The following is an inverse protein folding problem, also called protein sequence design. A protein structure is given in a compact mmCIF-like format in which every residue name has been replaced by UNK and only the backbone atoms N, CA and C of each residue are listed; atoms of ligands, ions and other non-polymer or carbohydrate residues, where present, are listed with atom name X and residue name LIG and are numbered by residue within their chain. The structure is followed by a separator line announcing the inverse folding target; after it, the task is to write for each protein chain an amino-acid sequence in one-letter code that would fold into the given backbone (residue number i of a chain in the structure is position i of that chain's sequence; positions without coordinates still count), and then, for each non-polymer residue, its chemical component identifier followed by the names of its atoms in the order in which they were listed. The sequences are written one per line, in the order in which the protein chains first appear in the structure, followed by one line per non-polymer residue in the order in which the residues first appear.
data_IF_947427475498
#
_entry.id   IF_947427475498
#
_cell.length_a   1.000
_cell.length_b   1.000
_cell.length_c   1.000
_cell.angle_alpha   90.00
_cell.angle_beta   90.00
_cell.angle_gamma   90.00
#
_symmetry.space_group_name_H-M   'P 1'
#
loop_
_entity.id
_entity.type
_entity.pdbx_description
1 polymer ?
#
# COMPACT_ATOMS: atom_id res chain seq x y z
N UNK A 1 -17.52 -29.02 18.28
CA UNK A 1 -16.57 -29.41 19.11
C UNK A 1 -16.85 -29.14 20.64
N UNK A 2 -17.50 -30.36 21.86
CA UNK A 2 -17.40 -30.06 23.13
C UNK A 2 -16.22 -29.50 23.61
N UNK A 3 -16.42 -28.76 24.54
CA UNK A 3 -15.57 -27.62 25.70
C UNK A 3 -14.31 -28.84 26.01
N UNK A 4 -14.16 -29.87 26.36
CA UNK A 4 -13.70 -31.02 26.66
C UNK A 4 -12.34 -31.27 25.70
N UNK A 5 -12.74 -31.13 24.13
CA UNK A 5 -12.16 -31.29 23.13
C UNK A 5 -11.16 -30.16 22.63
N UNK A 6 -11.74 -28.86 23.16
CA UNK A 6 -10.80 -27.90 22.71
C UNK A 6 -9.58 -27.82 23.56
N UNK A 7 -8.59 -27.76 22.40
CA UNK A 7 -7.16 -27.40 23.30
C UNK A 7 -6.61 -26.28 24.11
N UNK A 8 -5.53 -26.69 24.73
CA UNK A 8 -5.22 -25.45 25.50
C UNK A 8 -4.41 -24.64 25.32
N UNK A 9 -4.76 -23.44 25.78
CA UNK A 9 -3.56 -22.53 24.78
C UNK A 9 -1.82 -22.20 25.80
N UNK A 10 -0.64 -22.17 24.76
CA UNK A 10 0.46 -22.37 25.46
C UNK A 10 0.62 -21.36 25.02
N UNK A 11 1.98 -20.58 26.54
CA UNK A 11 2.92 -18.93 25.71
C UNK A 11 3.87 -19.70 25.27
N UNK A 12 4.23 -19.23 24.02
CA UNK A 12 5.62 -19.57 23.40
C UNK A 12 6.18 -18.27 23.61
N UNK A 13 7.25 -18.68 24.23
CA UNK A 13 7.90 -17.36 25.09
C UNK A 13 8.93 -16.96 24.18
N UNK A 14 9.67 -17.49 23.13
CA UNK A 14 10.71 -17.30 22.01
C UNK A 14 10.01 -17.02 20.98
N UNK A 15 8.61 -16.95 20.97
CA UNK A 15 7.94 -16.02 19.33
C UNK A 15 8.47 -14.75 19.30
N UNK A 16 8.89 -13.69 19.45
CA UNK A 16 8.92 -12.82 19.29
C UNK A 16 10.76 -12.63 18.23
N UNK A 17 11.28 -13.32 19.24
CA UNK A 17 12.87 -13.53 18.62
C UNK A 17 12.88 -14.40 17.59
N UNK A 18 12.41 -15.32 17.30
CA UNK A 18 11.78 -16.15 16.03
C UNK A 18 11.13 -15.36 14.80
N UNK A 19 10.30 -14.15 15.14
CA UNK A 19 9.74 -13.89 13.95
C UNK A 19 10.82 -12.13 13.80
N UNK A 20 10.94 -12.08 14.51
CA UNK A 20 12.85 -11.01 14.40
C UNK A 20 13.66 -11.56 13.49
N UNK A 21 14.45 -12.92 13.82
CA UNK A 21 15.00 -13.66 12.94
C UNK A 21 14.94 -13.71 11.35
N UNK A 22 13.27 -14.36 11.54
CA UNK A 22 12.82 -14.59 10.40
C UNK A 22 12.48 -13.21 9.46
N UNK A 23 12.46 -11.98 10.06
CA UNK A 23 12.40 -10.60 9.02
C UNK A 23 13.51 -10.61 9.02
N UNK A 24 14.74 -10.32 9.47
CA UNK A 24 16.23 -10.39 9.26
C UNK A 24 16.57 -11.08 8.04
N UNK A 25 16.27 -12.00 8.03
CA UNK A 25 16.31 -13.39 7.12
C UNK A 25 16.07 -12.81 5.60
N UNK A 26 14.99 -11.92 5.53
CA UNK A 26 14.24 -11.60 4.54
C UNK A 26 15.17 -10.38 3.00
N UNK A 27 15.87 -9.50 4.09
CA UNK A 27 16.83 -8.85 3.44
C UNK A 27 18.40 -9.54 3.26
N UNK A 28 18.71 -8.99 2.04
CA UNK A 28 20.12 -9.53 1.43
C UNK A 28 21.15 -9.98 2.71
N UNK A 29 21.77 -10.70 2.38
CA UNK A 29 22.80 -10.85 4.36
C UNK A 29 24.32 -9.90 4.07
N UNK A 30 24.53 -9.24 2.81
CA UNK A 30 24.99 -8.45 2.38
C UNK A 30 24.67 -7.57 2.74
N UNK A 31 23.51 -6.89 3.18
CA UNK A 31 22.96 -5.52 3.00
C UNK A 31 22.44 -5.26 4.56
N UNK A 32 22.85 -3.97 5.57
CA UNK A 32 22.34 -3.98 6.98
C UNK A 32 22.05 -2.30 7.11
N UNK A 33 21.50 -1.61 7.94
CA UNK A 33 20.97 -0.77 8.36
C UNK A 33 22.02 0.23 8.89
N UNK A 34 23.03 0.23 9.21
CA UNK A 34 24.01 0.70 10.11
C UNK A 34 24.22 2.48 9.09
N UNK A 35 23.84 3.47 9.83
CA UNK A 35 23.58 4.44 9.78
C UNK A 35 22.80 4.99 9.29
N UNK A 36 21.71 4.59 9.60
CA UNK A 36 20.01 4.89 8.82
C UNK A 36 19.47 5.33 10.04
N UNK A 37 19.16 6.43 10.35
CA UNK A 37 18.14 7.00 11.11
C UNK A 37 16.95 6.56 10.72
N UNK A 38 15.98 6.19 11.79
CA UNK A 38 14.35 5.43 11.13
C UNK A 38 13.31 6.14 11.72
N UNK A 39 12.65 6.74 11.58
CA UNK A 39 11.28 6.99 12.76
C UNK A 39 10.27 5.48 12.63
N UNK A 40 10.07 4.77 13.21
CA UNK A 40 9.41 3.58 13.10
C UNK A 40 7.85 3.83 13.95
N UNK A 41 6.84 4.08 13.40
CA UNK A 41 5.45 4.14 13.70
C UNK A 41 4.54 2.85 13.90
N UNK A 42 4.21 2.17 14.94
CA UNK A 42 3.85 1.07 15.51
C UNK A 42 2.15 0.97 15.54
N UNK A 43 1.69 2.17 15.54
CA UNK A 43 0.38 2.36 15.33
C UNK A 43 0.27 1.82 16.91
N UNK A 44 0.53 2.11 17.92
CA UNK A 44 0.15 1.27 19.43
C UNK A 44 -0.17 -0.48 19.26
N UNK A 45 0.07 -0.55 18.00
CA UNK A 45 -0.84 -1.92 17.29
C UNK A 45 0.27 -3.64 17.90
N UNK A 46 0.37 -4.04 17.34
CA UNK A 46 1.07 -5.76 17.59
C UNK A 46 2.70 -6.05 17.63
N UNK A 47 3.03 -4.70 16.37
CA UNK A 47 4.62 -4.73 16.10
C UNK A 47 4.97 -3.89 17.19
N UNK A 48 4.75 -3.52 18.03
CA UNK A 48 4.99 -2.38 19.02
C UNK A 48 6.79 -2.54 19.55
N UNK A 49 6.55 -3.70 19.89
CA UNK A 49 8.23 -4.31 20.21
C UNK A 49 8.59 -4.79 19.46
N UNK A 50 8.41 -5.60 18.33
CA UNK A 50 9.11 -6.53 17.35
C UNK A 50 9.74 -5.36 16.26
N UNK A 51 8.92 -4.57 15.69
CA UNK A 51 9.38 -4.15 14.27
C UNK A 51 10.60 -3.43 14.77
N UNK A 52 10.38 -1.92 16.10
CA UNK A 52 11.82 -1.27 16.20
C UNK A 52 12.85 -2.35 16.51
N UNK A 53 12.89 -3.59 17.03
CA UNK A 53 13.87 -4.51 17.47
C UNK A 53 14.76 -5.02 15.83
N UNK A 54 13.47 -5.20 15.42
CA UNK A 54 14.09 -5.97 14.00
C UNK A 54 15.07 -4.90 13.30
N UNK A 55 14.95 -3.86 12.83
CA UNK A 55 15.83 -2.49 12.50
C UNK A 55 16.62 -2.02 13.57
N UNK A 56 16.79 -2.11 14.36
CA UNK A 56 17.80 -2.15 15.70
C UNK A 56 18.60 -3.26 15.28
N UNK A 57 18.60 -4.59 14.99
CA UNK A 57 19.63 -5.37 15.21
C UNK A 57 20.04 -5.48 13.66
N UNK A 58 19.32 -5.01 12.43
CA UNK A 58 19.87 -4.52 11.31
C UNK A 58 20.93 -3.48 11.28
N UNK A 59 21.22 -2.44 12.44
CA UNK A 59 22.36 -1.68 12.36
C UNK A 59 21.56 0.07 12.81
N UNK A 60 20.12 -0.40 12.29
CA UNK A 60 19.44 1.12 12.18
C UNK A 60 19.35 2.19 13.67
N UNK A 61 19.64 3.26 13.82
CA UNK A 61 19.31 4.04 14.77
C UNK A 61 17.72 4.49 14.69
N UNK A 62 16.82 3.44 16.14
CA UNK A 62 15.56 3.82 15.62
C UNK A 62 14.78 4.44 16.45
N UNK A 63 13.62 5.63 15.77
CA UNK A 63 13.18 6.45 17.06
C UNK A 63 11.80 5.68 16.88
N UNK A 64 11.65 5.10 17.97
CA UNK A 64 10.12 4.39 17.96
C UNK A 64 8.86 5.34 18.10
N UNK A 65 7.51 5.04 17.43
CA UNK A 65 6.38 6.01 17.80
C UNK A 65 5.68 5.10 17.96
N UNK A 66 4.40 5.08 18.68
CA UNK A 66 3.01 4.71 18.59
C UNK A 66 3.34 3.17 19.42
N UNK A 67 4.54 3.03 20.26
CA UNK A 67 5.13 1.73 20.78
C UNK A 67 4.66 1.60 22.21
N UNK A 68 3.53 2.19 22.74
CA UNK A 68 2.86 1.72 24.01
C UNK A 68 1.17 1.71 24.21
N UNK A 69 1.31 0.55 23.44
CA UNK A 69 -0.52 0.50 23.24
C UNK A 69 -1.11 0.07 25.09
N UNK A 70 -1.69 0.64 24.92
CA UNK A 70 -2.93 0.47 26.41
C UNK A 70 -4.09 -0.37 26.55
N UNK A 71 -4.39 -1.32 25.27
CA UNK A 71 -5.22 -1.62 24.77
C UNK A 71 -6.46 -0.81 24.19
N UNK A 72 -6.45 0.01 24.18
CA UNK A 72 -7.73 1.17 23.37
C UNK A 72 -7.06 2.35 22.87
N UNK A 73 -5.61 2.36 22.19
CA UNK A 73 -5.40 3.29 21.72
C UNK A 73 -4.35 2.98 20.31
N UNK A 74 -4.84 1.58 19.65
CA UNK A 74 -4.81 1.10 18.47
C UNK A 74 -4.81 2.16 17.69
N UNK A 75 -3.93 2.50 16.38
CA UNK A 75 -4.41 3.48 15.19
C UNK A 75 -4.55 4.83 15.72
N UNK A 76 -4.56 5.00 16.73
CA UNK A 76 -5.85 6.64 17.23
C UNK A 76 -4.37 7.51 17.79
N UNK A 77 -4.46 8.15 15.73
CA UNK A 77 -3.75 9.11 15.46
C UNK A 77 -1.89 8.93 15.23
N UNK A 78 -1.89 7.63 14.83
CA UNK A 78 -0.93 6.95 14.77
C UNK A 78 -0.95 5.64 13.66
N UNK A 79 0.18 5.65 13.14
CA UNK A 79 0.17 4.12 12.03
C UNK A 79 -0.05 4.67 10.73
N UNK A 80 -0.11 3.56 9.57
CA UNK A 80 -0.29 3.75 8.01
C UNK A 80 -1.78 4.69 8.09
N UNK A 81 -2.78 4.34 8.65
CA UNK A 81 -4.15 5.38 8.18
C UNK A 81 -4.31 6.69 9.50
N UNK A 82 -3.15 7.08 9.55
CA UNK A 82 -3.08 8.35 10.55
C UNK A 82 -1.35 8.90 10.08
N UNK A 83 -0.97 9.37 8.71
CA UNK A 83 -0.15 9.61 8.74
C UNK A 83 0.39 11.23 8.09
N UNK A 84 -0.05 11.99 8.58
CA UNK A 84 -0.12 13.35 8.53
C UNK A 84 0.96 14.46 9.15
N UNK A 85 1.19 13.19 10.50
CA UNK A 85 2.30 13.91 11.02
C UNK A 85 3.86 13.28 11.07
N UNK A 86 3.69 12.14 9.89
CA UNK A 86 5.22 11.11 9.81
C UNK A 86 6.36 11.93 8.93
N UNK A 87 6.15 12.88 8.15
CA UNK A 87 7.23 13.59 7.39
C UNK A 87 7.73 14.62 8.44
N UNK A 88 6.61 15.19 9.50
CA UNK A 88 7.07 16.27 10.37
C UNK A 88 7.78 15.35 11.65
N UNK A 89 7.73 14.51 11.70
CA UNK A 89 8.29 13.67 12.78
C UNK A 89 9.81 13.18 12.67
N UNK A 90 9.79 12.57 11.03
CA UNK A 90 10.55 12.33 10.48
C UNK A 90 11.98 13.56 10.24
N UNK A 91 11.15 14.87 9.94
CA UNK A 91 12.45 15.81 9.68
C UNK A 91 13.05 16.25 11.20
N UNK A 92 11.87 16.51 12.44
CA UNK A 92 11.96 17.12 13.80
C UNK A 92 13.25 15.69 14.55
N UNK A 93 13.30 13.94 14.12
CA UNK A 93 13.84 13.57 14.72
C UNK A 93 15.21 13.54 13.71
N UNK A 94 15.70 14.39 12.12
CA UNK A 94 16.52 14.04 11.58
C UNK A 94 17.10 12.38 10.87
N UNK A 95 15.56 11.87 10.66
CA UNK A 95 15.50 10.46 9.88
C UNK A 95 15.63 10.83 8.84
N UNK A 96 16.29 9.39 8.37
CA UNK A 96 15.82 9.31 6.25
C UNK A 96 14.76 9.12 5.91
N UNK A 97 13.90 7.66 6.52
CA UNK A 97 12.61 7.56 6.11
C UNK A 97 11.66 7.35 7.69
N UNK A 98 10.71 7.51 7.08
CA UNK A 98 9.41 6.77 8.40
C UNK A 98 9.21 5.35 7.86
N UNK A 99 9.03 4.67 8.88
CA UNK A 99 8.09 3.54 8.44
C UNK A 99 7.11 3.40 9.54
N UNK A 100 5.59 3.48 8.84
CA UNK A 100 4.72 3.17 9.50
C UNK A 100 3.62 2.09 8.86
N UNK A 101 3.19 1.33 10.36
CA UNK A 101 2.69 0.05 10.39
C UNK A 101 1.06 0.38 11.14
N UNK A 102 0.23 -0.20 10.10
CA UNK A 102 -1.14 -0.39 10.93
C UNK A 102 -1.13 -1.14 12.05
N UNK A 103 -2.77 -1.40 12.95
CA UNK A 103 -2.81 -2.34 13.99
C UNK A 103 -1.96 -3.63 14.00
N UNK A 104 -2.23 -4.10 13.25
CA UNK A 104 -1.44 -6.26 12.89
C UNK A 104 -0.66 -5.61 11.90
N UNK A 105 -0.21 -4.68 11.74
CA UNK A 105 1.17 -4.82 10.71
C UNK A 105 1.05 -5.07 9.76
N UNK A 106 0.04 -5.44 8.40
CA UNK A 106 0.47 -5.99 7.62
C UNK A 106 0.86 -4.90 6.54
N UNK A 107 0.01 -4.04 7.25
CA UNK A 107 0.17 -2.59 5.76
C UNK A 107 1.26 -1.79 5.94
N UNK A 108 2.23 -0.99 5.45
CA UNK A 108 3.28 -0.21 5.29
C UNK A 108 3.34 1.10 4.68
N UNK A 109 2.93 2.22 5.25
CA UNK A 109 3.22 3.38 4.43
C UNK A 109 4.50 4.14 5.24
N UNK A 110 5.53 4.65 4.24
CA UNK A 110 6.36 5.29 4.28
C UNK A 110 6.67 7.07 4.25
N UNK A 111 7.62 8.02 4.67
CA UNK A 111 7.56 9.34 4.31
C UNK A 111 8.86 9.17 4.53
N UNK A 112 9.24 10.09 4.03
CA UNK A 112 10.43 11.48 4.09
C UNK A 112 10.24 12.65 5.00
N UNK A 113 11.63 13.21 4.98
CA UNK A 113 11.35 14.64 6.02
C UNK A 113 11.58 15.60 4.87
N UNK A 114 11.27 15.50 3.68
CA UNK A 114 10.59 16.39 3.17
C UNK A 114 9.08 16.87 2.32
N UNK A 115 8.79 15.88 2.95
CA UNK A 115 6.84 15.81 3.22
C UNK A 115 6.30 15.05 2.39
N UNK A 116 6.70 14.24 1.68
CA UNK A 116 5.81 13.20 1.08
C UNK A 116 5.73 12.08 1.68
N UNK A 117 4.61 11.29 1.79
CA UNK A 117 4.05 10.74 2.01
C UNK A 117 4.16 9.29 1.39
N UNK A 118 4.91 8.10 0.85
CA UNK A 118 4.91 7.08 0.08
C UNK A 118 4.23 5.90 0.43
N UNK A 119 2.57 5.54 -0.85
CA UNK A 119 1.74 4.67 -0.52
C UNK A 119 1.92 3.65 -0.76
N UNK A 120 1.31 2.13 -0.90
CA UNK A 120 1.66 1.09 -1.46
C UNK A 120 2.14 0.52 -2.56
N UNK A 121 1.40 1.77 -3.68
CA UNK A 121 1.59 1.84 -4.94
C UNK A 121 3.10 1.92 -5.53
N UNK A 122 3.18 3.22 -5.03
CA UNK A 122 5.09 3.31 -4.62
C UNK A 122 5.87 3.12 -4.04
N UNK A 123 5.58 2.10 -3.18
CA UNK A 123 6.49 1.07 -2.41
C UNK A 123 6.49 -0.42 -3.24
N UNK A 124 5.64 -0.48 -3.57
CA UNK A 124 5.83 -1.78 -4.77
C UNK A 124 6.50 -1.32 -5.27
N UNK A 125 5.94 -0.53 -6.11
CA UNK A 125 7.28 0.03 -7.61
C UNK A 125 8.73 -0.15 -7.29
N UNK A 126 9.00 0.85 -5.80
CA UNK A 126 10.29 0.68 -5.63
C UNK A 126 11.05 -0.88 -5.01
N UNK A 127 10.58 -1.85 -4.92
CA UNK A 127 10.21 -3.45 -4.26
C UNK A 127 10.29 -3.65 -5.95
N UNK A 128 9.59 -3.62 -6.99
CA UNK A 128 9.92 -4.52 -8.12
C UNK A 128 11.01 -3.83 -9.06
N UNK A 129 10.81 -2.53 -9.12
CA UNK A 129 12.30 -2.02 -9.47
C UNK A 129 13.69 -2.80 -9.12
N UNK A 130 14.20 -2.57 -8.05
CA UNK A 130 15.30 -3.21 -7.18
C UNK A 130 14.96 -4.84 -7.84
N UNK A 131 13.92 -5.75 -7.89
CA UNK A 131 13.99 -7.04 -8.00
C UNK A 131 14.19 -7.01 -9.58
N UNK A 132 14.04 -6.19 -10.16
CA UNK A 132 14.26 -6.03 -12.05
C UNK A 132 15.93 -5.95 -12.09
N UNK A 133 16.76 -5.62 -11.34
CA UNK A 133 18.33 -5.61 -11.53
C UNK A 133 18.58 -7.46 -10.97
N UNK A 134 17.90 -7.89 -10.37
CA UNK A 134 18.43 -9.19 -10.24
C UNK A 134 17.90 -9.95 -11.54
N UNK A 135 16.99 -9.78 -12.36
CA UNK A 135 16.17 -10.51 -13.28
C UNK A 135 15.23 -10.01 -13.96
N UNK A 136 14.56 -10.75 -14.62
CA UNK A 136 12.89 -9.81 -15.32
C UNK A 136 11.81 -10.19 -14.75
N UNK A 137 11.09 -9.57 -14.04
CA UNK A 137 10.19 -9.48 -13.31
C UNK A 137 8.20 -9.44 -14.15
N UNK A 138 7.97 -10.42 -14.30
CA UNK A 138 6.92 -10.81 -15.27
C UNK A 138 5.74 -10.50 -15.31
N UNK A 139 5.54 -10.12 -13.95
CA UNK A 139 4.32 -8.82 -13.83
C UNK A 139 3.62 -8.76 -12.42
N UNK A 140 2.60 -8.02 -11.78
CA UNK A 140 2.45 -7.01 -10.47
C UNK A 140 0.54 -7.43 -10.94
N UNK A 141 0.27 -8.03 -9.13
CA UNK A 141 -1.23 -7.86 -9.57
C UNK A 141 -1.40 -6.50 -8.25
N UNK A 142 -2.67 -5.47 -8.71
CA UNK A 142 -2.53 -4.31 -8.09
C UNK A 142 -4.43 -4.92 -7.86
N UNK A 143 -5.16 -3.92 -7.42
CA UNK A 143 -6.61 -3.96 -7.20
C UNK A 143 -6.82 -2.83 -8.35
N UNK A 144 -8.39 -2.73 -8.00
CA UNK A 144 -9.29 -2.05 -8.63
C UNK A 144 -8.67 -0.33 -8.13
N UNK A 145 -8.56 -0.04 -7.14
CA UNK A 145 -7.79 0.88 -6.37
C UNK A 145 -6.63 1.56 -6.67
N UNK A 146 -5.60 0.71 -7.20
CA UNK A 146 -4.16 0.73 -7.59
C UNK A 146 -4.19 2.09 -8.90
N UNK A 147 -3.57 2.91 -8.52
CA UNK A 147 -3.33 4.04 -9.68
C UNK A 147 -2.81 3.85 -10.79
N UNK A 148 -3.57 4.41 -11.52
CA UNK A 148 -3.05 3.97 -13.14
C UNK A 148 -2.03 4.40 -13.46
N UNK A 149 -1.25 5.09 -12.78
CA UNK A 149 0.75 5.94 -13.44
C UNK A 149 0.91 4.64 -12.75
N UNK A 150 0.93 3.55 -11.84
CA UNK A 150 1.77 2.76 -11.50
C UNK A 150 1.60 1.62 -12.53
N UNK A 151 0.13 1.28 -13.21
CA UNK A 151 -0.11 0.33 -14.14
C UNK A 151 0.64 0.79 -15.42
N UNK A 152 0.78 2.29 -15.77
CA UNK A 152 1.33 2.95 -17.29
C UNK A 152 2.84 2.57 -17.26
N UNK A 153 3.16 2.85 -15.69
CA UNK A 153 5.15 3.09 -15.78
C UNK A 153 5.06 1.40 -15.96
N UNK A 154 4.93 0.74 -15.12
CA UNK A 154 5.15 -0.85 -15.25
C UNK A 154 4.98 -1.43 -16.59
N UNK A 155 4.13 -0.96 -17.92
CA UNK A 155 3.56 -1.47 -18.88
C UNK A 155 4.67 -1.04 -19.70
N UNK A 156 5.60 -0.29 -19.25
CA UNK A 156 6.78 0.93 -20.26
C UNK A 156 7.71 0.06 -19.89
N UNK A 157 8.00 -0.92 -18.51
CA UNK A 157 9.09 -1.07 -18.15
C UNK A 157 8.82 -2.61 -19.12
N UNK A 158 7.98 -3.13 -19.62
CA UNK A 158 7.24 -4.48 -20.12
C UNK A 158 7.10 -5.42 -18.86
N UNK A 159 6.69 -4.95 -17.98
CA UNK A 159 6.27 -5.72 -16.52
C UNK A 159 4.49 -5.92 -16.74
N UNK A 160 4.16 -7.13 -16.94
CA UNK A 160 2.76 -7.08 -17.25
C UNK A 160 1.72 -6.88 -15.31
N UNK A 161 0.55 -6.01 -15.74
CA UNK A 161 0.13 -5.61 -14.84
C UNK A 161 -1.91 -6.67 -14.63
N UNK A 162 -1.90 -6.73 -13.71
CA UNK A 162 -3.70 -7.11 -13.37
C UNK A 162 -3.82 -6.74 -12.37
N UNK A 163 -5.28 -6.49 -12.61
CA UNK A 163 -6.21 -6.06 -11.50
C UNK A 163 -7.05 -6.93 -10.99
N UNK A 164 -6.77 -6.84 -9.57
CA UNK A 164 -7.91 -7.96 -8.89
C UNK A 164 -9.12 -7.02 -8.13
N UNK A 165 -10.22 -7.69 -7.86
CA UNK A 165 -11.09 -6.93 -6.64
C UNK A 165 -10.18 -6.41 -5.34
N UNK A 166 -10.56 -5.45 -4.89
CA UNK A 166 -10.50 -5.04 -3.70
C UNK A 166 -10.16 -5.65 -2.62
N UNK A 167 -9.06 -6.28 -1.66
CA UNK A 167 -8.33 -7.20 -0.99
C UNK A 167 -7.45 -7.90 -1.13
N UNK A 168 -6.57 -7.93 -0.48
CA UNK A 168 -5.49 -8.61 -0.57
C UNK A 168 -5.67 -9.77 -0.55
N UNK A 169 -6.31 -11.07 -0.01
CA UNK A 169 -7.03 -12.29 -0.84
C UNK A 169 -7.34 -12.74 -2.41
N UNK A 170 -7.46 -11.29 -3.01
CA UNK A 170 -7.93 -11.15 -4.20
C UNK A 170 -6.72 -11.29 -4.98
N UNK A 171 -6.11 -10.24 -4.76
CA UNK A 171 -4.64 -10.13 -5.31
C UNK A 171 -3.51 -11.39 -4.93
N UNK A 172 -3.67 -11.98 -4.00
CA UNK A 172 -3.12 -13.32 -4.24
C UNK A 172 -3.65 -14.32 -4.81
N UNK A 173 -4.77 -14.32 -4.71
CA UNK A 173 -5.42 -15.29 -6.13
C UNK A 173 -5.23 -14.85 -7.09
N UNK A 174 -5.33 -13.95 -7.94
CA UNK A 174 -4.03 -13.47 -9.33
C UNK A 174 -2.54 -13.72 -9.45
N UNK A 175 -2.02 -13.50 -8.50
CA UNK A 175 -0.53 -13.39 -8.29
C UNK A 175 -0.44 -15.17 -8.67
N UNK A 176 -1.17 -15.88 -7.93
CA UNK A 176 -0.91 -17.85 -8.14
C UNK A 176 -1.36 -18.11 -9.31
N UNK A 177 -2.57 -17.37 -9.63
CA UNK A 177 -2.83 -17.64 -10.85
C UNK A 177 -2.15 -17.50 -12.06
N UNK A 178 -1.30 -16.35 -11.89
CA UNK A 178 -0.23 -15.85 -13.32
C UNK A 178 0.77 -16.54 -13.09
N UNK A 179 1.62 -17.01 -11.63
CA UNK A 179 2.68 -17.69 -11.08
C UNK A 179 3.60 -16.18 -11.02
N UNK A 180 3.01 -15.36 -11.04
CA UNK A 180 3.51 -13.69 -10.22
C UNK A 180 4.03 -13.52 -8.64
N UNK A 181 4.37 -12.82 -8.36
CA UNK A 181 5.19 -12.90 -7.03
C UNK A 181 5.10 -11.61 -6.40
N UNK A 182 5.10 -10.49 -7.52
CA UNK A 182 4.93 -9.47 -6.57
C UNK A 182 3.35 -8.72 -6.40
N UNK A 183 2.93 -8.37 -5.72
CA UNK A 183 1.53 -6.91 -5.70
C UNK A 183 1.08 -6.83 -4.62
N UNK A 184 -0.28 -5.75 -4.31
CA UNK A 184 -0.21 -5.06 -3.16
C UNK A 184 -1.44 -3.99 -3.78
N UNK A 185 -1.96 -3.06 -2.41
CA UNK A 185 -2.92 -2.76 -2.79
C UNK A 185 -2.46 -1.00 -2.51
N UNK A 186 -2.66 0.00 -2.98
CA UNK A 186 -2.85 1.66 -2.55
C UNK A 186 -2.08 1.69 -1.01
N UNK A 187 -3.44 1.17 -0.10
CA UNK A 187 -3.41 1.16 1.41
C UNK A 187 -2.47 0.21 2.09
N UNK A 188 -0.75 0.12 1.69
CA UNK A 188 0.03 -0.41 1.85
C UNK A 188 0.08 -1.73 2.22
N UNK A 189 -0.91 -2.47 1.95
CA UNK A 189 -0.75 -4.31 1.88
C UNK A 189 0.12 -4.97 0.70
N UNK A 190 0.97 -5.25 1.08
CA UNK A 190 2.29 -6.07 -0.15
C UNK A 190 2.81 -6.79 -0.14
N UNK A 191 2.60 -7.87 -0.97
CA UNK A 191 2.86 -9.19 -1.21
C UNK A 191 3.97 -9.09 -2.09
N UNK A 192 5.17 -9.65 -1.43
CA UNK A 192 6.70 -9.94 -2.31
C UNK A 192 6.52 -12.05 -2.03
N UNK A 193 6.35 -12.69 -2.62
CA UNK A 193 6.15 -14.01 -2.08
C UNK A 193 7.44 -14.54 -2.40
N UNK A 194 8.08 -13.70 -3.15
CA UNK A 194 9.29 -14.56 -2.70
C UNK A 194 10.35 -14.15 -1.15
N UNK A 195 9.69 -13.74 -0.67
CA UNK A 195 10.40 -13.53 0.92
C UNK A 195 9.23 -14.06 2.00
N UNK A 196 7.68 -13.33 1.42
CA UNK A 196 6.60 -13.79 2.72
C UNK A 196 4.85 -14.51 1.85
N UNK A 197 5.23 -15.60 2.19
CA UNK A 197 3.39 -16.03 1.56
C UNK A 197 2.59 -14.84 1.98
N UNK A 198 2.39 -13.87 2.53
CA UNK A 198 1.67 -12.34 3.21
C UNK A 198 2.18 -11.70 3.34
N UNK A 199 0.58 -10.13 3.14
CA UNK A 199 1.32 -9.12 3.67
C UNK A 199 1.95 -8.98 5.01
N UNK A 200 2.99 -8.27 4.79
CA UNK A 200 3.97 -7.95 6.12
C UNK A 200 4.76 -6.63 5.68
N UNK A 201 3.96 -5.45 6.83
CA UNK A 201 4.69 -4.43 6.45
C UNK A 201 5.98 -3.91 7.36
N UNK A 202 6.71 -4.83 7.91
CA UNK A 202 7.98 -4.74 8.19
C UNK A 202 9.04 -5.54 6.97
N UNK A 203 8.56 -6.87 7.16
CA UNK A 203 9.20 -7.38 5.84
C UNK A 203 9.37 -6.10 4.28
N UNK A 204 7.82 -6.05 4.36
CA UNK A 204 8.01 -4.89 2.75
C UNK A 204 8.74 -3.71 3.19
N UNK A 205 8.63 -2.85 4.63
CA UNK A 205 9.65 -2.39 4.85
C UNK A 205 11.10 -2.69 4.67
N UNK A 206 11.73 -3.54 5.16
CA UNK A 206 12.98 -3.95 4.75
C UNK A 206 13.48 -4.17 3.08
N UNK A 207 12.56 -4.27 2.29
CA UNK A 207 12.83 -4.74 1.04
C UNK A 207 13.14 -3.36 0.26
N UNK A 208 12.33 -2.13 0.80
CA UNK A 208 12.17 -0.85 0.52
C UNK A 208 13.52 -0.13 1.19
N UNK A 209 13.78 -0.50 2.20
CA UNK A 209 15.09 -0.20 3.07
C UNK A 209 16.83 -0.92 2.39
N UNK A 210 16.24 -1.95 2.04
CA UNK A 210 16.90 -2.88 0.89
C UNK A 210 17.50 -2.34 -0.32
N UNK A 211 16.33 -1.55 -1.09
CA UNK A 211 16.80 -1.10 -2.10
C UNK A 211 16.95 0.27 -1.69
N UNK A 212 16.83 0.84 -1.03
CA UNK A 212 18.00 2.20 -0.60
C UNK A 212 19.23 1.87 -0.19
N UNK A 213 19.49 0.82 0.23
CA UNK A 213 21.10 0.92 0.75
C UNK A 213 21.83 0.13 -0.58
N UNK A 214 21.04 -0.40 -1.50
CA UNK A 214 21.70 -1.19 -2.34
C UNK A 214 22.55 -0.09 -3.62
N UNK A 215 21.43 0.97 -3.76
CA UNK A 215 21.25 1.83 -4.92
C UNK A 215 22.01 3.41 -3.80
N UNK A 216 22.12 3.60 -2.68
CA UNK A 216 22.59 4.52 -2.26
C UNK A 216 21.30 5.73 -2.25
N UNK A 217 20.13 5.62 -3.07
CA UNK A 217 19.12 6.50 -3.29
C UNK A 217 17.88 7.18 -2.35
N UNK A 218 17.78 7.74 -1.86
CA UNK A 218 16.63 8.03 -1.38
C UNK A 218 15.28 7.49 -1.72
N UNK A 219 14.43 7.95 -1.43
CA UNK A 219 12.92 6.99 -1.54
C UNK A 219 12.36 7.87 -2.82
N UNK A 220 12.39 9.31 -2.62
CA UNK A 220 12.20 10.27 -3.87
C UNK A 220 13.14 9.97 -5.35
N UNK A 221 14.33 9.36 -5.07
CA UNK A 221 15.43 9.59 -6.08
C UNK A 221 14.90 7.86 -6.74
N UNK A 222 14.43 6.43 -6.13
CA UNK A 222 13.85 5.71 -6.38
C UNK A 222 12.48 6.08 -7.10
N UNK A 223 11.32 6.55 -6.86
CA UNK A 223 10.36 6.69 -7.51
C UNK A 223 10.40 7.81 -8.70
N UNK A 224 11.24 8.68 -8.59
CA UNK A 224 11.44 10.09 -9.49
C UNK A 224 10.68 9.88 -11.14
N UNK A 225 11.13 8.47 -11.31
CA UNK A 225 10.39 8.01 -12.94
C UNK A 225 8.88 7.76 -12.82
N UNK A 226 8.16 7.39 -11.42
CA UNK A 226 6.69 7.44 -11.64
C UNK A 226 6.12 8.30 -10.95
N UNK A 227 4.92 8.72 -11.95
CA UNK A 227 4.08 9.70 -11.50
C UNK A 227 3.04 9.31 -11.82
N UNK A 228 2.16 9.32 -10.21
CA UNK A 228 0.72 8.92 -9.75
C UNK A 228 -0.15 10.23 -10.94
N UNK A 229 -0.88 9.32 -11.00
CA UNK A 229 -2.11 10.52 -11.43
C UNK A 229 -3.12 10.84 -10.57
N UNK A 230 -3.83 12.43 -10.33
CA UNK A 230 -4.47 12.70 -9.86
C UNK A 230 -5.70 11.91 -9.96
N UNK A 231 -6.31 11.69 -9.27
CA UNK A 231 -8.02 10.71 -8.72
C UNK A 231 -8.86 12.04 -8.12
N UNK A 232 -10.07 12.12 -8.97
CA UNK A 232 -11.21 12.61 -7.89
C UNK A 232 -12.24 11.53 -7.73
N UNK A 233 -12.79 11.67 -6.79
CA UNK A 233 -13.65 10.32 -5.98
C UNK A 233 -14.86 11.32 -5.69
N UNK A 234 -15.99 10.81 -6.29
CA UNK A 234 -17.63 11.40 -6.01
C UNK A 234 -18.23 10.62 -5.83
N UNK A 235 -18.94 10.32 -4.11
CA UNK A 235 -20.19 9.49 -4.19
C UNK A 235 -21.06 9.85 -3.96
N UNK A 236 -22.39 9.42 -4.42
CA UNK A 236 -23.53 9.77 -4.98
C UNK A 236 -24.27 8.70 -4.46
N UNK A 237 -25.18 9.13 -3.02
CA UNK A 237 -26.20 8.68 -2.62
C UNK A 237 -26.92 8.03 -3.71
N UNK A 238 -27.36 6.18 -3.88
CA UNK A 238 -28.32 5.75 -4.67
C UNK A 238 -29.06 4.95 -3.79
N UNK A 239 -30.68 4.78 -4.29
CA UNK A 239 -31.57 3.94 -3.57
C UNK A 239 -31.03 2.44 -3.52
N UNK A 240 -31.50 1.42 -2.89
CA UNK A 240 -30.46 0.42 -2.63
C UNK A 240 -31.72 -0.63 -3.68
N UNK A 241 -30.70 -1.50 -4.52
CA UNK A 241 -30.72 -2.02 -6.05
C UNK A 241 -31.14 -1.52 -6.63
N UNK A 242 -31.03 0.27 -6.61
CA UNK A 242 -30.93 0.92 -8.29
C UNK A 242 -29.87 0.33 -8.96
N UNK A 243 -30.64 0.20 -10.69
CA UNK A 243 -29.84 -0.60 -11.68
C UNK A 243 -29.40 0.52 -12.29
N UNK A 244 -28.15 1.30 -11.89
CA UNK A 244 -27.32 2.43 -12.59
C UNK A 244 -26.60 2.19 -13.99
N UNK A 245 -26.65 0.47 -13.96
CA UNK A 245 -26.29 -0.22 -15.14
C UNK A 245 -26.95 0.40 -16.17
N UNK A 246 -28.63 -0.06 -15.70
CA UNK A 246 -29.29 0.26 -16.73
C UNK A 246 -30.05 1.74 -17.00
N UNK A 247 -29.38 2.79 -16.37
CA UNK A 247 -29.31 4.25 -16.71
C UNK A 247 -28.55 4.72 -17.74
N UNK A 248 -29.32 5.17 -18.92
CA UNK A 248 -28.86 5.27 -20.12
C UNK A 248 -27.85 6.41 -20.19
N UNK A 249 -28.84 7.85 -19.25
CA UNK A 249 -27.65 8.91 -19.35
C UNK A 249 -26.62 8.92 -18.62
N UNK A 250 -26.54 8.32 -17.48
CA UNK A 250 -25.17 7.97 -16.78
C UNK A 250 -24.44 6.86 -17.27
N UNK A 251 -24.69 6.28 -18.04
CA UNK A 251 -23.88 5.10 -19.04
C UNK A 251 -23.38 5.86 -20.06
N UNK A 252 -24.07 6.70 -20.80
CA UNK A 252 -23.16 7.80 -21.81
C UNK A 252 -22.12 8.77 -21.41
N UNK A 253 -22.34 9.18 -20.41
CA UNK A 253 -21.52 9.73 -19.12
C UNK A 253 -20.42 9.57 -18.75
N UNK A 254 -20.24 8.00 -18.62
CA UNK A 254 -18.89 7.09 -18.07
C UNK A 254 -18.34 6.97 -19.11
N UNK A 255 -19.31 6.82 -20.70
CA UNK A 255 -18.32 6.46 -21.90
C UNK A 255 -17.97 7.59 -22.50
N UNK A 256 -18.23 8.86 -22.02
CA UNK A 256 -17.81 9.78 -22.38
C UNK A 256 -16.39 10.46 -21.46
N UNK A 257 -16.50 9.89 -20.31
CA UNK A 257 -15.31 10.63 -19.81
C UNK A 257 -14.42 9.80 -19.70
N UNK A 258 -14.77 8.14 -20.38
CA UNK A 258 -13.72 6.97 -20.76
C UNK A 258 -13.16 7.52 -21.69
N UNK A 259 -13.97 7.86 -22.81
CA UNK A 259 -13.09 8.29 -23.74
C UNK A 259 -12.15 9.88 -23.75
N UNK A 260 -12.58 10.78 -22.94
CA UNK A 260 -12.41 11.98 -22.49
C UNK A 260 -10.04 11.24 -21.89
N UNK A 261 -10.51 10.74 -21.09
CA UNK A 261 -9.09 10.20 -20.33
C UNK A 261 -8.53 8.54 -21.18
N UNK A 262 -8.71 8.89 -22.21
CA UNK A 262 -7.68 7.74 -22.86
C UNK A 262 -6.87 7.68 -23.17
N UNK A 263 -6.10 6.34 -22.44
CA UNK A 263 -4.50 6.61 -22.77
C UNK A 263 -3.91 7.47 -22.05
N UNK A 264 -4.09 8.54 -20.97
CA UNK A 264 -3.50 9.30 -20.14
C UNK A 264 -5.01 9.03 -18.64
N UNK A 265 -5.45 8.05 -18.61
CA UNK A 265 -6.43 7.69 -17.15
C UNK A 265 -7.15 6.85 -17.29
N UNK A 266 -8.08 6.90 -16.38
CA UNK A 266 -9.48 5.90 -16.47
C UNK A 266 -10.27 6.45 -15.35
N UNK A 267 -11.46 5.75 -15.95
CA UNK A 267 -12.79 5.88 -15.21
C UNK A 267 -12.95 4.63 -14.13
N UNK A 268 -13.60 4.87 -13.21
CA UNK A 268 -13.78 3.63 -11.94
C UNK A 268 -15.25 3.92 -11.71
N UNK A 269 -16.39 2.75 -11.73
CA UNK A 269 -17.49 2.77 -11.25
C UNK A 269 -17.91 1.74 -10.16
N UNK A 270 -18.38 2.16 -8.67
CA UNK A 270 -18.08 0.90 -8.19
C UNK A 270 -19.51 1.20 -7.05
N UNK A 271 -20.25 0.23 -6.69
CA UNK A 271 -21.44 0.62 -5.61
C UNK A 271 -20.55 0.30 -4.11
N UNK A 272 -20.76 0.88 -3.25
CA UNK A 272 -20.00 1.22 -1.82
C UNK A 272 -20.56 -0.19 -1.60
N UNK A 273 -19.70 -1.31 -0.78
CA UNK A 273 -20.34 -2.44 0.12
C UNK A 273 -21.02 -2.28 1.00
N UNK A 274 -20.76 -0.94 1.75
CA UNK A 274 -21.53 -0.93 3.18
C UNK A 274 -22.51 -0.10 2.89
N UNK A 275 -22.27 0.89 2.19
CA UNK A 275 -23.62 2.25 2.12
C UNK A 275 -24.63 2.03 0.75
N UNK A 276 -25.24 2.85 1.10
CA UNK A 276 -26.23 3.39 -0.20
C UNK A 276 -25.30 4.15 -1.01
N UNK A 277 -24.20 4.01 -1.52
CA UNK A 277 -24.03 4.85 -2.30
C UNK A 277 -23.30 4.39 -3.81
N UNK A 278 -22.92 4.98 -4.76
CA UNK A 278 -22.65 4.74 -6.34
C UNK A 278 -21.34 5.46 -6.09
N UNK A 279 -19.85 5.18 -6.22
CA UNK A 279 -19.08 5.48 -6.31
C UNK A 279 -17.88 5.68 -7.55
N UNK A 280 -18.12 7.11 -7.89
CA UNK A 280 -17.22 7.42 -9.65
C UNK A 280 -16.19 8.13 -8.79
N UNK A 281 -14.86 7.44 -9.69
CA UNK A 281 -14.00 8.02 -9.74
C UNK A 281 -13.02 8.26 -10.88
N UNK A 282 -12.42 9.09 -10.95
CA UNK A 282 -11.61 9.61 -12.76
C UNK A 282 -10.70 9.80 -11.58
N UNK A 283 -9.44 9.41 -12.79
CA UNK A 283 -7.74 9.28 -12.80
C UNK A 283 -7.52 9.86 -13.69
N UNK A 284 -7.03 11.26 -14.24
CA UNK A 284 -6.18 11.86 -15.28
C UNK A 284 -5.16 12.51 -14.82
N UNK A 285 -4.11 12.61 -15.60
CA UNK A 285 -2.99 13.21 -16.25
C UNK A 285 -3.38 15.08 -15.55
N UNK A 286 -4.14 15.62 -15.39
CA UNK A 286 -4.99 16.80 -14.60
C UNK A 286 -5.28 16.39 -13.69
N UNK A 287 -5.92 17.23 -12.53
CA UNK A 287 -6.98 17.16 -11.42
C UNK A 287 -7.94 17.95 -11.71
N UNK A 288 -7.91 18.73 -12.44
CA UNK A 288 -9.35 19.77 -12.88
C UNK A 288 -10.05 19.08 -13.81
N UNK A 289 -9.33 18.25 -15.04
CA UNK A 289 -10.09 17.25 -15.47
C UNK A 289 -10.99 16.17 -14.99
N UNK A 290 -9.88 15.36 -13.62
CA UNK A 290 -10.37 14.80 -13.10
C UNK A 290 -11.50 14.93 -12.52
N UNK A 291 -11.39 15.96 -11.82
CA UNK A 291 -12.53 16.39 -10.72
C UNK A 291 -13.73 16.89 -11.69
N UNK A 292 -13.59 17.38 -12.77
CA UNK A 292 -14.68 17.92 -14.08
C UNK A 292 -15.55 16.69 -14.08
N UNK A 293 -14.76 15.56 -14.73
CA UNK A 293 -15.19 14.32 -15.12
C UNK A 293 -16.09 13.56 -13.95
N UNK A 294 -15.41 13.67 -12.93
CA UNK A 294 -15.79 12.64 -12.17
C UNK A 294 -17.40 13.28 -11.39
N UNK A 295 -17.36 14.83 -10.92
CA UNK A 295 -18.63 15.49 -11.14
C UNK A 295 -19.81 15.27 -11.84
N UNK A 296 -19.31 15.68 -13.53
CA UNK A 296 -19.96 15.24 -14.65
C UNK A 296 -20.78 13.81 -14.51
N UNK A 297 -20.02 12.84 -14.87
CA UNK A 297 -20.90 11.52 -14.39
C UNK A 297 -21.12 10.87 -13.29
N UNK A 298 -21.01 11.91 -12.21
CA UNK A 298 -21.66 11.38 -11.27
C UNK A 298 -23.30 12.51 -10.74
N UNK A 299 -23.37 13.62 -12.00
CA UNK A 299 -24.42 14.37 -11.85
C UNK A 299 -25.28 13.92 -12.60
N UNK A 300 -24.70 12.79 -13.69
CA UNK A 300 -25.67 12.50 -14.93
C UNK A 300 -26.85 11.23 -14.49
N UNK A 301 -26.39 11.00 -13.05
CA UNK A 301 -27.50 9.58 -12.36
C UNK A 301 -28.54 10.40 -12.40
N UNK A 302 -30.00 9.48 -13.23
CA UNK A 302 -31.24 9.88 -12.91
C UNK A 302 -32.14 9.32 -12.01
N UNK A 303 -31.49 9.98 -10.13
CA UNK A 303 -32.33 9.37 -9.61
C UNK A 303 -33.73 10.22 -9.33
#
# INVERSE_FOLDING_TARGET
MPSDELGKARRLDDASGRYIEFCKSTIPGDVDLKGMRLLVDCANGAAYHVAPDVFHELGADVVAVGASPDGFNINRGVGATHTEHLSELCREHGCVAAVSLDGDADRLIMADAEGHVYNGDELLYVIVRDRMREGPVAGVAGTLMTNYGLERRLGELGVGFARAKVGDRYVLEQLLERGWLYGGETSGHILALDRQTTGDGIVSALQVLGAMRRTGSSLAELTADLTLLPQALVNTPIPKGYDWRGDKAFMDAVAEAERAVAGRGRVLIRPSGTEPLLRVMVEADDAELAEKLAKATAGALSL
#
